data_IF_928524601548
#
_entry.id   IF_928524601548
#
_cell.length_a   1.000
_cell.length_b   1.000
_cell.length_c   1.000
_cell.angle_alpha   90.00
_cell.angle_beta   90.00
_cell.angle_gamma   90.00
#
_symmetry.space_group_name_H-M   'P 1'
#
loop_
_entity.id
_entity.type
_entity.pdbx_description
1 polymer ?
#
# COMPACT_ATOMS: atom_id res chain seq x y z
N UNK A 1 -8.73 16.29 -8.98
CA UNK A 1 -8.60 14.49 -9.35
C UNK A 1 -6.90 14.23 -9.41
N UNK A 2 -7.18 13.42 -7.63
CA UNK A 2 -6.12 12.89 -7.46
C UNK A 2 -5.17 11.72 -8.76
N UNK A 3 -3.88 11.83 -9.06
CA UNK A 3 -3.44 10.99 -9.66
C UNK A 3 -2.23 10.12 -9.26
N UNK A 4 -2.08 8.81 -10.13
CA UNK A 4 -0.90 7.67 -9.86
C UNK A 4 0.30 8.42 -9.96
N UNK A 5 1.28 7.38 -9.77
CA UNK A 5 2.45 6.89 -9.95
C UNK A 5 2.58 7.32 -11.60
N UNK A 6 2.37 7.02 -12.68
CA UNK A 6 2.09 6.80 -14.53
C UNK A 6 1.42 8.42 -14.42
N UNK A 7 0.83 8.97 -14.15
CA UNK A 7 0.40 10.50 -14.46
C UNK A 7 -0.93 10.56 -15.03
N UNK A 8 -1.73 9.41 -14.16
CA UNK A 8 -3.53 9.20 -15.01
C UNK A 8 -3.89 9.65 -14.01
N UNK A 9 -5.13 8.94 -14.04
CA UNK A 9 -6.20 9.09 -12.90
C UNK A 9 -5.91 7.92 -11.74
N UNK A 10 -5.89 8.40 -10.63
CA UNK A 10 -5.98 7.25 -9.39
C UNK A 10 -7.31 6.03 -9.83
N UNK A 11 -6.68 5.17 -9.85
CA UNK A 11 -7.52 3.63 -9.96
C UNK A 11 -7.75 3.67 -8.41
N UNK A 12 -8.46 2.64 -8.85
CA UNK A 12 -9.44 1.85 -7.39
C UNK A 12 -8.50 0.41 -6.97
N UNK A 13 -7.86 0.38 -5.52
CA UNK A 13 -6.35 -0.66 -5.34
C UNK A 13 -7.90 -1.60 -4.55
N UNK A 14 -8.75 -1.50 -3.89
CA UNK A 14 -8.99 -2.68 -3.55
C UNK A 14 -10.76 -2.00 -2.42
N UNK A 15 -12.05 -2.51 -2.59
CA UNK A 15 -13.28 -2.65 -2.18
C UNK A 15 -13.50 -4.14 -1.13
N UNK A 16 -13.16 -4.62 -1.46
CA UNK A 16 -12.85 -6.25 -0.63
C UNK A 16 -11.66 -6.69 -0.20
N UNK A 17 -11.27 -6.36 0.90
CA UNK A 17 -11.31 -5.31 1.84
C UNK A 17 -11.38 -3.92 1.42
N UNK A 18 -12.62 -3.33 2.01
CA UNK A 18 -12.05 -1.90 1.71
C UNK A 18 -10.86 -1.47 2.38
N UNK A 19 -10.10 -0.41 1.69
CA UNK A 19 -8.55 -0.13 2.17
C UNK A 19 -8.82 1.84 1.83
N UNK A 20 -7.82 2.30 2.00
CA UNK A 20 -7.24 3.59 2.03
C UNK A 20 -7.64 4.00 3.61
N UNK A 21 -6.91 5.49 3.92
CA UNK A 21 -6.72 5.97 4.63
C UNK A 21 -8.77 6.43 4.85
N UNK A 22 -9.45 6.96 3.73
CA UNK A 22 -10.61 7.31 4.11
C UNK A 22 -11.75 6.15 3.60
N UNK A 23 -11.31 4.89 3.68
CA UNK A 23 -11.74 3.61 3.51
C UNK A 23 -12.87 3.61 2.28
N UNK A 24 -12.32 3.72 1.05
CA UNK A 24 -13.40 4.00 0.06
C UNK A 24 -12.36 3.54 -1.19
N UNK A 25 -11.57 2.45 -1.24
CA UNK A 25 -10.98 1.93 -1.98
C UNK A 25 -9.88 2.27 -2.98
N UNK A 26 -9.51 3.64 -2.57
CA UNK A 26 -8.14 4.66 -2.76
C UNK A 26 -7.38 4.73 -2.27
N UNK A 27 -6.02 4.70 -2.60
CA UNK A 27 -4.91 4.93 -1.75
C UNK A 27 -5.07 6.27 -2.09
N UNK A 28 -5.69 7.40 -1.54
CA UNK A 28 -6.01 9.14 -1.65
C UNK A 28 -5.51 9.28 -0.38
N UNK A 29 -4.51 10.32 -0.40
CA UNK A 29 -4.24 11.19 1.31
C UNK A 29 -4.45 12.27 1.16
N UNK A 30 -4.18 12.68 2.45
CA UNK A 30 -4.49 14.38 3.11
C UNK A 30 -4.18 14.74 4.17
N UNK A 31 -5.15 15.42 4.36
CA UNK A 31 -4.66 15.77 6.21
C UNK A 31 -4.74 15.09 6.89
N UNK A 32 -4.48 14.59 8.47
CA UNK A 32 -4.36 13.66 8.96
C UNK A 32 -4.06 12.28 8.91
N UNK A 33 -3.50 12.30 7.86
CA UNK A 33 -3.11 10.66 6.71
C UNK A 33 -1.23 11.11 7.46
N UNK A 34 -1.29 10.70 8.74
CA UNK A 34 0.32 10.84 9.14
C UNK A 34 0.91 9.97 8.30
N UNK A 35 0.41 8.84 8.13
CA UNK A 35 1.15 7.11 7.58
C UNK A 35 1.61 7.14 6.04
N UNK A 36 0.65 8.81 5.20
CA UNK A 36 0.71 8.38 3.52
C UNK A 36 0.41 7.20 3.74
N UNK A 37 -1.12 6.44 3.39
CA UNK A 37 -1.69 5.43 2.64
C UNK A 37 -1.51 5.54 1.42
N UNK A 38 -0.51 5.68 0.86
CA UNK A 38 -0.31 6.15 -1.20
C UNK A 38 -0.18 4.38 -1.86
N UNK A 39 0.58 3.77 -1.37
CA UNK A 39 0.57 2.53 -2.03
C UNK A 39 -0.09 1.06 -1.83
N UNK A 40 -0.54 1.10 -3.06
CA UNK A 40 -1.17 0.20 -3.23
C UNK A 40 -0.61 -1.32 -3.66
N UNK A 41 -0.57 -2.32 -2.73
CA UNK A 41 0.52 -3.07 -3.08
C UNK A 41 -1.00 -4.94 -2.49
N UNK A 42 -0.33 -6.17 -3.32
CA UNK A 42 -1.01 -7.15 -2.50
C UNK A 42 0.05 -7.75 -2.02
N UNK A 43 -1.07 -8.01 -0.98
CA UNK A 43 0.32 -9.07 0.04
C UNK A 43 0.26 -10.00 0.15
N UNK A 44 1.39 -10.42 0.51
CA UNK A 44 2.46 -11.47 0.48
C UNK A 44 2.30 -11.90 1.96
N UNK A 45 2.48 -13.88 2.08
CA UNK A 45 3.02 -13.86 3.73
C UNK A 45 4.25 -13.00 3.88
N UNK A 46 5.06 -13.20 3.42
CA UNK A 46 6.34 -13.15 3.85
C UNK A 46 6.61 -11.11 4.31
N UNK A 47 6.00 -10.45 3.43
CA UNK A 47 5.52 -9.15 3.63
C UNK A 47 4.46 -9.47 4.77
N UNK A 48 3.81 -10.12 4.95
CA UNK A 48 2.66 -9.51 6.10
C UNK A 48 3.31 -10.37 7.95
N UNK A 49 4.12 -11.12 7.55
CA UNK A 49 5.16 -11.49 8.54
C UNK A 49 6.20 -10.56 9.78
N UNK A 50 6.83 -10.05 8.19
CA UNK A 50 8.01 -9.17 8.24
C UNK A 50 6.60 -7.64 9.11
N UNK A 51 5.64 -7.23 8.21
CA UNK A 51 4.81 -6.32 9.21
C UNK A 51 4.52 -6.11 10.31
N UNK A 52 4.37 -7.46 10.58
CA UNK A 52 3.81 -7.76 12.02
C UNK A 52 5.31 -8.26 13.20
N UNK A 53 6.08 -8.41 12.63
CA UNK A 53 7.29 -8.32 13.23
C UNK A 53 8.17 -6.71 13.86
N UNK A 54 7.46 -6.21 12.53
CA UNK A 54 8.32 -4.61 12.67
C UNK A 54 7.12 -4.10 13.19
N UNK A 55 6.35 -4.30 14.16
CA UNK A 55 5.12 -3.44 14.88
C UNK A 55 4.19 -3.29 13.74
N UNK A 56 3.24 -3.54 13.03
CA UNK A 56 2.33 -3.21 11.88
C UNK A 56 1.84 -4.32 11.96
N UNK A 57 0.92 -4.55 12.68
CA UNK A 57 0.33 -5.42 12.77
C UNK A 57 -1.40 -5.48 11.76
N UNK A 58 -1.09 -6.28 10.49
CA UNK A 58 -2.10 -6.23 9.63
C UNK A 58 -2.71 -7.26 9.43
N UNK A 59 -2.70 -8.53 10.28
CA UNK A 59 -2.88 -9.91 10.26
C UNK A 59 -4.05 -10.10 11.21
N UNK A 60 -4.12 -9.39 12.38
CA UNK A 60 -5.11 -9.42 13.54
C UNK A 60 -6.34 -9.35 13.45
N UNK A 61 -7.25 -9.91 13.54
CA UNK A 61 -9.12 -9.63 13.71
C UNK A 61 -8.90 -8.34 14.79
N UNK A 62 -9.55 -7.28 14.13
CA UNK A 62 -9.82 -6.27 15.34
C UNK A 62 -11.21 -6.09 14.93
N UNK A 63 -11.64 -5.02 16.21
CA UNK A 63 -13.59 -4.79 15.82
C UNK A 63 -14.28 -4.08 14.54
N UNK A 64 -12.66 -3.18 14.00
CA UNK A 64 -12.73 -2.29 12.81
C UNK A 64 -11.99 -2.92 11.63
N UNK A 65 -11.61 -3.73 12.01
CA UNK A 65 -10.31 -4.62 10.70
C UNK A 65 -10.09 -6.00 11.21
N UNK A 66 -10.47 -6.17 10.14
CA UNK A 66 -10.83 -8.08 9.63
C UNK A 66 -9.68 -8.48 9.48
N UNK A 67 -8.39 -8.25 9.12
CA UNK A 67 -6.99 -8.37 9.26
C UNK A 67 -6.81 -9.08 7.59
N UNK A 68 -5.58 -8.90 7.43
CA UNK A 68 -5.15 -9.20 5.72
C UNK A 68 -4.61 -10.62 6.08
N UNK A 69 -4.90 -11.14 4.49
CA UNK A 69 -3.81 -12.55 4.01
C UNK A 69 -3.43 -12.30 2.86
N UNK A 70 -2.76 -13.54 2.25
CA UNK A 70 -2.05 -13.64 1.39
C UNK A 70 -2.63 -12.99 0.13
N UNK A 71 -2.72 -12.20 -0.58
CA UNK A 71 -3.96 -11.97 -2.40
C UNK A 71 -4.42 -10.89 -1.59
N UNK A 72 -4.99 -10.01 -0.88
CA UNK A 72 -5.17 -8.77 -0.21
C UNK A 72 -4.79 -7.85 -1.26
N UNK A 73 -5.28 -6.62 -1.49
CA UNK A 73 -4.79 -5.57 -1.86
C UNK A 73 -5.27 -4.69 -0.74
N UNK A 74 -3.70 -3.69 -0.37
CA UNK A 74 -4.00 -2.98 0.76
C UNK A 74 -3.33 -1.28 0.24
N UNK A 75 -3.81 -0.56 0.86
CA UNK A 75 -2.93 0.75 0.42
C UNK A 75 -2.43 0.84 1.83
N UNK A 76 -0.80 0.76 1.65
CA UNK A 76 0.35 0.65 3.10
C UNK A 76 0.46 1.91 2.45
N UNK A 77 1.36 2.06 4.12
CA UNK A 77 1.93 3.33 4.44
C UNK A 77 3.20 3.05 3.68
N UNK A 78 3.46 4.46 2.86
CA UNK A 78 4.75 4.10 1.43
C UNK A 78 5.96 4.32 2.90
N UNK A 79 6.01 4.76 3.81
CA UNK A 79 7.15 4.41 4.78
C UNK A 79 7.38 3.11 4.99
N UNK A 80 6.60 1.72 5.68
CA UNK A 80 6.44 0.70 5.65
C UNK A 80 6.58 0.17 4.54
N UNK A 81 6.52 0.57 3.17
CA UNK A 81 6.95 -0.13 2.08
C UNK A 81 8.02 -0.34 1.83
N UNK A 82 8.91 1.03 1.87
CA UNK A 82 10.03 1.52 1.52
C UNK A 82 10.85 -0.14 2.63
N UNK A 83 10.10 0.22 3.88
CA UNK A 83 11.38 -0.83 5.08
C UNK A 83 11.18 -2.37 4.43
N UNK A 84 10.31 -2.81 4.27
CA UNK A 84 10.13 -3.71 3.40
C UNK A 84 10.91 -4.40 2.36
N UNK A 85 11.09 -2.93 0.88
CA UNK A 85 12.09 -2.98 0.30
C UNK A 85 13.32 -3.27 0.98
N UNK A 86 13.85 -2.71 1.56
CA UNK A 86 15.21 -2.43 2.09
C UNK A 86 15.82 -3.88 3.00
N UNK A 87 14.64 -4.21 3.47
CA UNK A 87 14.55 -6.07 4.04
C UNK A 87 14.10 -6.87 2.85
N UNK A 88 14.28 -6.64 1.26
CA UNK A 88 13.76 -7.67 0.71
C UNK A 88 12.56 -8.28 0.73
N UNK A 89 11.43 -7.98 1.04
CA UNK A 89 10.32 -8.53 1.29
C UNK A 89 9.17 -7.70 0.76
N UNK A 90 9.53 -6.78 -0.18
CA UNK A 90 8.58 -5.60 -0.40
C UNK A 90 7.34 -6.36 -1.09
N UNK A 91 6.29 -5.88 -1.59
CA UNK A 91 5.02 -7.03 -1.56
C UNK A 91 4.90 -6.05 -3.14
N UNK A 92 4.29 -6.79 -3.83
CA UNK A 92 4.02 -6.25 -5.63
C UNK A 92 3.18 -5.20 -5.53
N UNK A 93 3.10 -4.13 -6.19
CA UNK A 93 2.64 -2.77 -6.41
C UNK A 93 1.47 -2.87 -7.58
N UNK A 94 0.32 -2.49 -7.38
CA UNK A 94 -0.23 -2.08 -8.51
C UNK A 94 -0.32 -0.16 -9.00
N UNK A 95 0.30 0.08 -9.61
CA UNK A 95 1.15 1.12 -10.06
C UNK A 95 -0.26 2.15 -10.41
N UNK A 96 -0.93 1.67 -10.96
CA UNK A 96 -2.29 2.47 -11.35
C UNK A 96 -2.90 3.00 -10.50
N UNK A 97 -2.96 2.48 -9.28
CA UNK A 97 -3.82 2.67 -7.88
C UNK A 97 -3.08 3.08 -6.69
N UNK A 98 -1.55 3.32 -6.58
CA UNK A 98 -0.39 3.98 -6.28
C UNK A 98 -0.46 5.24 -6.69
N UNK A 99 -0.91 6.22 -5.28
CA UNK A 99 -1.01 7.69 -5.55
C UNK A 99 0.73 7.86 -5.50
N UNK A 100 0.08 9.15 -6.93
CA UNK A 100 1.17 9.85 -7.31
C UNK A 100 2.29 10.22 -6.11
N UNK A 101 1.86 10.79 -4.67
CA UNK A 101 3.13 11.22 -4.04
C UNK A 101 3.91 10.48 -3.64
N UNK A 102 3.56 9.15 -3.54
CA UNK A 102 4.81 7.86 -3.35
C UNK A 102 6.26 8.20 -3.84
N UNK A 103 6.39 8.65 -5.17
CA UNK A 103 7.42 9.28 -5.78
C UNK A 103 8.83 10.17 -4.67
N UNK A 104 7.77 10.89 -3.65
CA UNK A 104 8.26 12.05 -2.98
C UNK A 104 8.89 11.07 -1.95
N UNK A 105 8.86 9.88 -1.66
CA UNK A 105 9.82 9.00 -1.15
C UNK A 105 10.82 7.57 -1.13
N UNK A 106 10.08 6.98 -2.24
CA UNK A 106 10.57 5.98 -3.13
C UNK A 106 10.72 6.24 -4.50
N UNK A 107 11.80 6.14 -5.48
CA UNK A 107 11.66 6.59 -6.52
C UNK A 107 11.14 5.99 -7.65
N UNK A 108 10.76 6.35 -7.99
CA UNK A 108 9.81 5.58 -9.31
C UNK A 108 10.22 4.28 -9.99
N UNK A 109 11.77 4.41 -10.06
CA UNK A 109 12.10 2.84 -10.74
C UNK A 109 12.18 1.66 -9.77
N UNK A 110 11.91 1.89 -8.53
CA UNK A 110 11.92 1.08 -7.35
C UNK A 110 10.11 0.43 -7.33
N UNK A 111 9.74 1.33 -7.83
CA UNK A 111 8.16 0.96 -7.53
C UNK A 111 8.08 0.57 -9.04
N UNK A 112 7.96 0.93 -10.28
CA UNK A 112 8.30 -0.48 -11.35
C UNK A 112 8.83 -1.52 -11.51
N UNK A 113 9.90 -1.84 -10.54
CA UNK A 113 10.61 -2.95 -10.38
C UNK A 113 9.85 -4.05 -9.31
N UNK A 114 9.20 -3.60 -9.08
CA UNK A 114 7.94 -4.43 -8.16
C UNK A 114 6.04 -4.44 -8.71
N UNK A 115 6.37 -3.81 -10.05
CA UNK A 115 5.12 -3.85 -10.50
C UNK A 115 4.13 -4.80 -10.56
N UNK A 116 2.84 -5.29 -10.79
CA UNK A 116 2.24 -6.38 -10.62
C UNK A 116 2.01 -6.25 -11.86
N UNK A 117 2.56 -6.78 -12.90
CA UNK A 117 2.61 -6.93 -14.18
C UNK A 117 1.64 -7.07 -14.96
#
# INVERSE_FOLDING_TARGET
MPTNVLGTELRCCCKTPVTGFYRDGYCRTGPGDVGLHTVCARMTKEFLQFSLASGNDLVTLQPSFQGLKPGDRWCLCVTRWKEALEAGVAPPIDLAATHSSAVEFVNLEELQAHSLA
#
